data_IF_773752599207
#
_entry.id   IF_773752599207
#
_cell.length_a   1.000
_cell.length_b   1.000
_cell.length_c   1.000
_cell.angle_alpha   90.00
_cell.angle_beta   90.00
_cell.angle_gamma   90.00
#
_symmetry.space_group_name_H-M   'P 1'
#
loop_
_entity.id
_entity.type
_entity.pdbx_description
1 polymer ?
#
# COMPACT_ATOMS: atom_id res chain seq x y z
N UNK A 1 -10.41 6.60 5.63
CA UNK A 1 -9.63 7.61 4.85
C UNK A 1 -9.46 8.07 2.95
N UNK A 2 -10.40 8.29 2.13
CA UNK A 2 -10.56 7.53 0.89
C UNK A 2 -10.04 8.52 -0.07
N UNK A 3 -9.94 7.97 -0.81
CA UNK A 3 -9.23 9.06 -2.10
C UNK A 3 -9.77 7.67 -4.02
N UNK A 4 -9.55 8.42 -4.57
CA UNK A 4 -9.54 7.85 -5.97
C UNK A 4 -8.36 8.36 -6.60
N UNK A 5 -8.08 7.54 -7.91
CA UNK A 5 -6.69 8.35 -8.86
C UNK A 5 -6.60 7.40 -9.69
N UNK A 6 -6.97 8.64 -11.09
CA UNK A 6 -7.19 7.77 -12.62
C UNK A 6 -5.73 7.62 -12.96
N UNK A 7 -5.29 6.42 -13.77
CA UNK A 7 -4.14 6.21 -14.09
C UNK A 7 -3.98 5.67 -15.29
N UNK A 8 -3.14 5.80 -16.41
CA UNK A 8 -3.04 5.93 -17.91
C UNK A 8 -2.97 4.15 -18.33
N UNK A 9 -1.84 3.43 -17.25
CA UNK A 9 -1.90 1.79 -16.99
C UNK A 9 -3.21 1.19 -17.05
N UNK A 10 -2.90 -0.09 -18.04
CA UNK A 10 -4.26 -0.83 -17.91
C UNK A 10 -4.36 -1.99 -16.72
N UNK A 11 -5.53 -2.03 -16.53
CA UNK A 11 -5.78 -3.06 -15.40
C UNK A 11 -4.99 -4.11 -15.04
N UNK A 12 -5.04 -4.72 -15.68
CA UNK A 12 -3.92 -6.42 -15.80
C UNK A 12 -2.92 -6.06 -15.03
N UNK A 13 -1.61 -5.15 -15.95
CA UNK A 13 -0.59 -4.74 -15.67
C UNK A 13 -0.39 -3.95 -14.23
N UNK A 14 -1.38 -3.04 -14.06
CA UNK A 14 -1.11 -2.05 -12.96
C UNK A 14 -1.43 -3.06 -11.31
N UNK A 15 -2.30 -3.34 -11.69
CA UNK A 15 -2.92 -5.13 -10.77
C UNK A 15 -1.88 -5.78 -10.23
N UNK A 16 -1.26 -6.25 -11.38
CA UNK A 16 -0.30 -7.35 -11.54
C UNK A 16 1.29 -6.68 -10.50
N UNK A 17 1.53 -5.65 -10.43
CA UNK A 17 2.48 -4.51 -10.10
C UNK A 17 2.17 -4.49 -8.94
N UNK A 18 0.75 -4.00 -8.42
CA UNK A 18 0.26 -4.27 -6.78
C UNK A 18 0.47 -5.19 -6.11
N UNK A 19 0.08 -6.23 -6.82
CA UNK A 19 -0.25 -7.70 -5.97
C UNK A 19 1.73 -8.08 -5.68
N UNK A 20 2.52 -7.56 -6.15
CA UNK A 20 3.84 -8.19 -6.14
C UNK A 20 4.40 -7.35 -4.83
N UNK A 21 3.93 -7.53 -3.72
CA UNK A 21 4.60 -6.30 -2.22
C UNK A 21 6.24 -6.11 -2.84
N UNK A 22 7.03 -7.15 -2.99
CA UNK A 22 8.19 -6.49 -2.60
C UNK A 22 9.10 -5.68 -4.08
N UNK A 23 8.21 -5.79 -4.73
CA UNK A 23 8.55 -4.33 -5.84
C UNK A 23 8.47 -2.98 -4.92
N UNK A 24 7.76 -3.07 -3.87
CA UNK A 24 7.60 -1.60 -2.58
C UNK A 24 8.65 -0.87 -2.49
N UNK A 25 9.82 -1.69 -2.18
CA UNK A 25 10.67 -1.02 -1.58
C UNK A 25 11.47 -0.49 -2.95
N UNK A 26 11.49 -1.07 -4.03
CA UNK A 26 11.54 -0.80 -5.39
C UNK A 26 11.39 0.40 -5.31
N UNK A 27 10.20 0.63 -5.30
CA UNK A 27 8.94 1.82 -6.04
C UNK A 27 9.55 3.25 -4.94
N UNK A 28 9.35 2.83 -3.15
CA UNK A 28 9.13 3.84 -2.42
C UNK A 28 10.83 3.50 -1.42
N UNK A 29 11.82 3.82 -2.13
CA UNK A 29 13.34 3.38 -1.32
C UNK A 29 13.06 4.03 -0.30
N UNK A 30 12.90 5.37 -0.04
CA UNK A 30 13.30 6.33 1.11
C UNK A 30 11.90 6.13 2.22
N UNK A 31 10.94 5.39 1.90
CA UNK A 31 10.23 5.18 2.80
C UNK A 31 9.90 3.80 3.26
N UNK A 32 10.18 2.67 2.41
CA UNK A 32 9.86 1.08 2.64
C UNK A 32 11.28 0.76 2.39
N UNK A 33 12.05 0.49 3.55
CA UNK A 33 13.59 0.00 3.84
C UNK A 33 13.69 -1.24 3.28
N UNK A 34 12.58 -2.42 3.84
CA UNK A 34 12.72 -3.94 3.39
C UNK A 34 10.90 -4.28 3.44
N UNK A 35 10.62 -5.29 2.20
CA UNK A 35 9.61 -6.01 2.59
C UNK A 35 9.70 -7.49 2.53
N UNK A 36 9.15 -8.40 3.27
CA UNK A 36 9.72 -9.96 3.13
C UNK A 36 8.10 -10.59 3.03
N UNK A 37 8.30 -11.52 1.92
CA UNK A 37 7.36 -12.70 2.14
C UNK A 37 7.32 -13.23 3.67
N UNK A 38 6.79 -13.49 4.24
CA UNK A 38 7.34 -14.41 5.45
C UNK A 38 6.18 -15.82 5.83
N UNK A 39 5.04 -15.29 5.05
CA UNK A 39 3.71 -16.64 5.26
C UNK A 39 3.25 -16.20 3.61
N UNK A 40 2.68 -17.18 2.37
CA UNK A 40 1.83 -17.68 1.15
C UNK A 40 1.58 -18.33 1.53
N UNK A 41 -0.07 -18.63 1.57
CA UNK A 41 -0.97 -20.10 1.06
C UNK A 41 -2.09 -19.53 0.09
N UNK A 42 -2.95 -20.55 0.12
CA UNK A 42 -3.82 -19.81 -1.12
C UNK A 42 -4.70 -18.86 -0.95
N UNK A 43 -4.93 -18.41 0.14
CA UNK A 43 -5.69 -17.20 0.33
C UNK A 43 -5.09 -16.04 1.13
N UNK A 44 -3.93 -16.37 1.68
CA UNK A 44 -3.31 -15.06 2.33
C UNK A 44 -1.48 -15.01 2.03
N UNK A 45 -1.35 -13.46 2.01
CA UNK A 45 0.16 -13.61 1.85
C UNK A 45 0.24 -12.43 3.17
N UNK A 46 1.28 -12.69 3.73
CA UNK A 46 1.62 -11.93 4.87
C UNK A 46 3.21 -11.32 4.69
N UNK A 47 3.33 -10.26 4.93
CA UNK A 47 5.10 -9.41 4.68
C UNK A 47 4.77 -8.93 6.10
N UNK A 48 6.54 -9.12 5.96
CA UNK A 48 6.90 -8.24 7.13
C UNK A 48 7.40 -6.67 6.62
N UNK A 49 7.25 -5.84 6.84
CA UNK A 49 7.92 -4.39 6.28
C UNK A 49 8.72 -3.56 7.29
N UNK A 50 9.67 -3.20 6.87
CA UNK A 50 10.44 -2.03 7.50
C UNK A 50 10.30 -0.63 7.14
N UNK A 51 9.58 0.29 7.68
CA UNK A 51 9.19 1.58 7.07
C UNK A 51 9.89 2.56 7.71
N UNK A 52 10.20 4.18 6.78
CA UNK A 52 10.61 4.87 7.40
C UNK A 52 9.99 5.79 7.78
N UNK A 53 9.48 6.82 8.68
CA UNK A 53 8.72 7.64 8.99
C UNK A 53 8.81 8.74 8.67
N UNK A 54 10.05 9.26 8.23
CA UNK A 54 11.41 9.86 8.56
C UNK A 54 10.21 11.71 8.89
N UNK A 55 9.69 11.93 8.27
CA UNK A 55 8.83 13.05 7.98
C UNK A 55 7.64 13.59 9.37
N UNK A 56 7.45 12.30 10.06
CA UNK A 56 6.08 12.55 10.92
C UNK A 56 7.14 11.77 12.30
N UNK A 57 7.84 10.33 12.04
CA UNK A 57 8.31 9.41 13.20
C UNK A 57 9.73 9.56 12.73
N UNK A 58 10.44 10.18 12.94
CA UNK A 58 12.34 9.85 12.85
C UNK A 58 12.39 8.87 13.46
N UNK A 59 11.78 7.61 13.60
CA UNK A 59 11.96 6.03 13.81
C UNK A 59 11.32 4.84 12.88
N UNK A 60 12.04 3.86 12.83
CA UNK A 60 12.02 2.57 11.86
C UNK A 60 10.25 2.47 12.63
N UNK A 61 9.71 1.95 11.52
CA UNK A 61 8.29 0.94 11.92
C UNK A 61 8.98 -0.34 11.55
N UNK A 62 8.63 -1.29 12.01
CA UNK A 62 8.54 -2.80 12.20
C UNK A 62 6.95 -2.89 12.27
N UNK A 63 6.49 -3.94 11.15
CA UNK A 63 5.13 -3.97 11.23
C UNK A 63 5.06 -5.27 10.26
N UNK A 64 3.72 -6.12 10.32
CA UNK A 64 3.47 -6.56 9.54
C UNK A 64 2.33 -7.07 8.47
N UNK A 65 2.07 -7.15 7.36
CA UNK A 65 0.81 -7.08 7.00
C UNK A 65 0.16 -8.41 6.65
N UNK A 66 -1.01 -8.69 6.65
CA UNK A 66 -1.84 -9.66 5.72
C UNK A 66 -2.82 -9.48 4.75
N UNK A 67 -2.42 -9.83 3.57
CA UNK A 67 -3.32 -9.06 2.47
C UNK A 67 -4.09 -10.39 1.94
N UNK A 68 -4.90 -9.98 1.12
CA UNK A 68 -5.87 -11.12 0.37
C UNK A 68 -5.79 -10.29 -0.86
N UNK A 69 -5.87 -11.12 -1.99
CA UNK A 69 -6.18 -10.68 -3.68
C UNK A 69 -7.37 -11.54 -3.69
N UNK A 70 -8.57 -10.80 -4.19
CA UNK A 70 -9.66 -11.14 -4.39
C UNK A 70 -10.06 -10.43 -6.21
N UNK A 71 -9.92 -11.87 -6.90
CA UNK A 71 -10.25 -11.73 -7.97
C UNK A 71 -9.76 -11.17 -9.46
N UNK A 72 -8.24 -11.03 -9.02
CA UNK A 72 -7.70 -9.81 -9.70
C UNK A 72 -8.00 -8.86 -9.65
N UNK A 73 -9.07 -7.85 -9.14
CA UNK A 73 -9.45 -6.74 -9.06
C UNK A 73 -9.31 -5.90 -7.64
N UNK A 74 -8.88 -6.69 -6.59
CA UNK A 74 -9.07 -6.00 -4.97
C UNK A 74 -7.97 -6.67 -4.31
N UNK A 75 -7.33 -5.79 -3.61
CA UNK A 75 -6.24 -6.35 -2.64
C UNK A 75 -6.75 -5.55 -1.51
N UNK A 76 -6.72 -6.56 -0.13
CA UNK A 76 -7.37 -6.22 0.96
C UNK A 76 -6.15 -6.57 1.18
N UNK A 77 -6.01 -5.30 2.88
CA UNK A 77 -4.91 -5.79 3.89
C UNK A 77 -4.88 -5.24 5.31
N UNK A 78 -4.44 -6.23 6.00
CA UNK A 78 -4.62 -5.32 6.78
C UNK A 78 -3.16 -5.50 8.40
N UNK A 79 -3.01 -4.37 8.84
CA UNK A 79 -1.72 -4.31 9.44
C UNK A 79 -1.83 -5.52 10.64
N UNK A 80 -1.22 -6.39 11.10
CA UNK A 80 -1.82 -7.52 12.30
C UNK A 80 -0.32 -6.99 12.95
N UNK A 81 0.88 -6.45 13.01
CA UNK A 81 1.78 -5.66 14.14
C UNK A 81 2.09 -4.69 13.93
N UNK A 82 2.85 -3.95 14.76
CA UNK A 82 3.39 -2.81 14.88
C UNK A 82 2.30 -1.72 15.58
N UNK A 83 2.78 -0.16 15.50
CA UNK A 83 2.17 0.53 16.32
C UNK A 83 1.45 0.72 15.24
N UNK A 84 0.57 0.31 14.01
CA UNK A 84 -0.44 0.83 13.77
C UNK A 84 -1.62 -0.70 12.92
N UNK A 85 -1.01 -1.29 14.16
CA UNK A 85 -1.74 -3.00 14.20
C UNK A 85 -3.66 -2.79 14.21
N UNK A 86 -3.87 -3.48 13.25
CA UNK A 86 -5.78 -3.33 13.05
C UNK A 86 -5.70 -2.11 12.13
N UNK A 87 -5.29 -1.42 11.63
CA UNK A 87 -5.49 -0.30 9.98
C UNK A 87 -5.84 -1.18 9.00
N UNK A 88 -6.80 -1.00 8.10
CA UNK A 88 -6.77 -1.87 7.09
C UNK A 88 -6.76 -0.96 5.35
N UNK A 89 -6.40 -1.58 4.67
CA UNK A 89 -6.30 -0.72 3.34
C UNK A 89 -7.22 -1.76 2.03
N UNK A 90 -8.07 -1.34 1.58
CA UNK A 90 -8.73 -1.94 0.43
C UNK A 90 -8.72 -0.93 -0.92
N UNK A 91 -8.31 -1.61 -1.50
CA UNK A 91 -7.67 -1.25 -3.04
C UNK A 91 -8.35 -1.89 -4.22
N UNK A 92 -9.21 -1.14 -4.78
CA UNK A 92 -10.42 -1.83 -6.08
C UNK A 92 -9.71 -1.30 -7.11
N UNK A 93 -9.02 -1.91 -8.14
CA UNK A 93 -8.81 -1.54 -9.26
C UNK A 93 -9.68 -1.76 -10.66
N UNK A 94 -10.27 -0.86 -10.97
CA UNK A 94 -11.62 -0.48 -12.05
C UNK A 94 -11.00 -0.10 -13.24
N UNK A 95 -11.73 -0.84 -14.03
CA UNK A 95 -11.03 -0.37 -15.86
C UNK A 95 -11.68 1.11 -16.37
N UNK A 96 -11.16 1.73 -16.92
CA UNK A 96 -11.67 3.04 -17.15
C UNK A 96 -11.41 3.54 -18.54
N UNK A 97 -12.12 4.00 -19.51
CA UNK A 97 -11.77 4.48 -20.72
C UNK A 97 -10.26 5.26 -21.02
N UNK A 98 -9.66 5.67 -20.23
CA UNK A 98 -8.62 6.01 -19.90
C UNK A 98 -7.46 5.22 -19.08
N UNK A 99 -7.67 4.14 -18.78
CA UNK A 99 -6.85 3.53 -18.18
C UNK A 99 -7.48 2.18 -17.29
N UNK A 100 -7.00 2.66 -15.79
CA UNK A 100 -7.55 2.58 -14.92
C UNK A 100 -7.90 3.23 -13.65
N UNK A 101 -9.00 3.10 -13.10
CA UNK A 101 -9.40 4.20 -11.70
C UNK A 101 -9.04 3.09 -10.55
N UNK A 102 -8.60 3.39 -9.77
CA UNK A 102 -8.06 3.26 -8.75
C UNK A 102 -8.78 3.81 -7.38
N UNK A 103 -9.49 2.75 -6.74
CA UNK A 103 -10.28 3.18 -5.25
C UNK A 103 -9.52 2.80 -4.03
N UNK A 104 -9.23 4.04 -3.21
CA UNK A 104 -9.06 3.22 -2.28
C UNK A 104 -10.09 3.37 -0.91
N UNK A 105 -9.89 3.34 -0.03
CA UNK A 105 -10.11 3.05 1.30
C UNK A 105 -9.23 2.12 2.61
N UNK A 106 -8.72 3.30 3.34
CA UNK A 106 -8.17 3.54 4.98
C UNK A 106 -8.56 3.46 5.92
N UNK A 107 -8.62 2.43 6.35
CA UNK A 107 -8.86 2.55 8.02
C UNK A 107 -8.14 2.86 8.91
N UNK A 108 -7.55 4.14 9.63
CA UNK A 108 -6.39 4.01 9.88
C UNK A 108 -6.14 3.76 11.62
N UNK A 109 -5.97 2.50 12.02
CA UNK A 109 -5.84 2.18 13.69
C UNK A 109 -4.48 3.58 14.14
N UNK A 110 -4.41 4.06 15.17
CA UNK A 110 -2.89 4.20 15.51
C UNK A 110 -2.94 3.77 17.26
N UNK A 111 -1.54 3.70 17.66
CA UNK A 111 -1.71 3.32 19.09
C UNK A 111 -1.83 4.53 20.19
N UNK A 112 -2.13 3.93 20.83
CA UNK A 112 -2.31 5.16 22.22
C UNK A 112 -0.97 6.11 21.93
N UNK A 113 0.26 5.62 22.18
CA UNK A 113 1.20 6.63 22.06
C UNK A 113 1.55 7.59 20.61
N UNK A 114 0.92 7.38 19.89
CA UNK A 114 1.02 8.04 18.50
C UNK A 114 -0.54 8.68 18.63
N UNK A 115 -1.04 8.61 19.07
CA UNK A 115 -2.80 9.06 19.21
C UNK A 115 -3.09 10.74 19.00
N UNK A 116 -1.62 11.30 19.20
CA UNK A 116 -1.83 12.74 19.06
C UNK A 116 -1.43 13.22 17.84
N UNK A 117 -0.63 12.50 16.67
CA UNK A 117 0.09 12.86 15.55
C UNK A 117 -0.71 11.96 14.35
N UNK A 118 -2.23 11.59 14.90
CA UNK A 118 -2.89 10.72 14.27
C UNK A 118 -3.32 11.54 12.70
N UNK A 119 -3.55 12.77 12.81
CA UNK A 119 -3.78 13.95 11.78
C UNK A 119 -2.70 13.71 10.62
N UNK A 120 -1.36 13.72 11.22
CA UNK A 120 0.02 13.97 10.29
C UNK A 120 -0.28 12.46 9.11
N UNK A 121 -0.06 11.28 10.67
CA UNK A 121 0.25 10.44 10.19
C UNK A 121 -1.31 9.52 8.87
N UNK A 122 -2.26 9.98 9.26
CA UNK A 122 -3.28 10.09 7.89
C UNK A 122 -2.96 10.37 6.63
N UNK A 123 -2.61 12.49 6.79
CA UNK A 123 -1.86 12.71 5.72
C UNK A 123 -0.76 12.23 5.24
N UNK A 124 -0.11 11.61 5.23
CA UNK A 124 1.56 11.28 4.82
C UNK A 124 1.18 9.67 4.08
N UNK A 125 0.35 8.96 5.15
CA UNK A 125 0.00 7.82 4.25
C UNK A 125 -0.93 8.04 2.97
N UNK A 126 -1.51 9.45 3.06
CA UNK A 126 -2.22 9.02 1.46
C UNK A 126 -0.94 9.78 0.46
N UNK A 127 -0.38 10.23 0.94
CA UNK A 127 0.79 10.85 0.37
C UNK A 127 1.23 9.61 -0.80
N UNK A 128 1.98 8.78 0.34
CA UNK A 128 3.00 8.00 0.11
C UNK A 128 2.41 7.12 -0.87
N UNK A 129 0.53 6.20 -0.48
CA UNK A 129 0.01 5.61 -1.67
C UNK A 129 -0.12 6.10 -2.55
N UNK A 130 -0.64 7.17 -2.45
CA UNK A 130 -0.69 8.43 -4.23
C UNK A 130 0.51 7.77 -4.90
N UNK A 131 2.05 8.47 -4.24
CA UNK A 131 2.85 8.13 -4.91
C UNK A 131 3.58 6.62 -5.23
N UNK A 132 3.14 5.73 -4.53
CA UNK A 132 3.13 4.42 -4.87
C UNK A 132 2.18 4.17 -6.24
N UNK A 133 1.14 3.81 -6.05
CA UNK A 133 0.18 4.35 -6.86
C UNK A 133 1.17 4.80 -8.91
N UNK A 134 1.55 6.10 -8.66
CA UNK A 134 2.24 7.04 -9.90
C UNK A 134 3.00 6.23 -10.41
N UNK A 135 3.69 5.77 -9.84
CA UNK A 135 5.36 4.93 -9.72
C UNK A 135 4.98 3.34 -10.25
N UNK A 136 3.84 2.93 -9.78
CA UNK A 136 3.40 1.34 -10.35
C UNK A 136 2.75 1.76 -11.95
N UNK A 137 2.26 3.22 -11.59
CA UNK A 137 1.61 3.66 -13.14
C UNK A 137 2.88 3.50 -14.24
N UNK A 138 4.25 4.30 -13.96
CA UNK A 138 4.82 4.67 -14.75
C UNK A 138 5.57 3.24 -14.78
N UNK A 139 5.76 2.84 -14.02
CA UNK A 139 7.00 1.53 -14.28
C UNK A 139 6.03 0.42 -14.99
N UNK A 140 4.65 0.46 -14.89
CA UNK A 140 3.54 -0.59 -15.88
C UNK A 140 3.65 0.01 -17.49
N UNK A 141 3.73 1.50 -17.64
CA UNK A 141 4.21 2.34 -19.32
C UNK A 141 5.30 2.34 -19.57
N UNK A 142 6.43 1.88 -18.80
CA UNK A 142 8.11 1.73 -19.47
C UNK A 142 7.99 0.20 -19.67
N UNK A 143 7.10 -0.81 -19.31
CA UNK A 143 7.82 -2.05 -19.99
C UNK A 143 7.10 -2.68 -20.55
N UNK A 144 6.74 -1.48 -21.68
CA UNK A 144 6.44 -1.99 -23.53
C UNK A 144 6.93 -1.95 -24.33
#
# INVERSE_FOLDING_TARGET
>A
MDFEIELAANKSKLFSIAADFQVYKKLLPDQILDVKIVQKDESHIVTEEILLFASVIKKEINQQSRHKIIEGDVIDSEIISGPLKGSTVHAQFIESPTGTKVSISFELKVSLMYKILTPLIKKYYKIILKALFYKMNNMALSSN
#
